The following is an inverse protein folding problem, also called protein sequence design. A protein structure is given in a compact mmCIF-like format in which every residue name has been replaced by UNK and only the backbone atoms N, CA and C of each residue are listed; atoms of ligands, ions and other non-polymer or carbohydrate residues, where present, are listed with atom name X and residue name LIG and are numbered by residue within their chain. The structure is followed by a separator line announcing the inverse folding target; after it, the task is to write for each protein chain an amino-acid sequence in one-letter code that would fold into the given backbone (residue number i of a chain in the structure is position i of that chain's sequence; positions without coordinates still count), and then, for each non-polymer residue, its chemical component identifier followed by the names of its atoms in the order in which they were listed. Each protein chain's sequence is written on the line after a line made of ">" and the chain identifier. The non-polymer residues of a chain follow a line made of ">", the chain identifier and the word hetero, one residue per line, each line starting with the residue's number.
data_IF_221711926349
#
_entry.id   IF_221711926349
#
_cell.length_a   1.000
_cell.length_b   1.000
_cell.length_c   1.000
_cell.angle_alpha   90.00
_cell.angle_beta   90.00
_cell.angle_gamma   90.00
#
_symmetry.space_group_name_H-M   'P 1'
#
loop_
_entity.id
_entity.type
_entity.pdbx_description
1 polymer ?
#
# COMPACT_ATOMS: atom_id res chain seq x y z
N UNK A 1 -5.31 -52.23 -24.59
CA UNK A 1 -5.43 -51.71 -23.39
C UNK A 1 -4.72 -50.54 -23.09
N UNK A 2 -5.40 -49.10 -22.88
CA UNK A 2 -4.67 -47.91 -22.84
C UNK A 2 -5.39 -47.69 -21.34
N UNK A 3 -3.98 -47.13 -20.57
CA UNK A 3 -4.45 -46.18 -19.27
C UNK A 3 -5.38 -45.00 -19.43
N UNK A 4 -6.22 -44.67 -17.99
CA UNK A 4 -6.66 -43.81 -17.80
C UNK A 4 -6.44 -42.44 -17.87
N UNK A 5 -6.85 -41.61 -18.99
CA UNK A 5 -7.13 -40.06 -18.60
C UNK A 5 -6.69 -39.46 -17.29
N UNK A 6 -6.30 -38.93 -16.36
CA UNK A 6 -5.58 -38.31 -15.53
C UNK A 6 -6.59 -36.59 -15.86
N UNK A 7 -7.58 -36.58 -15.83
CA UNK A 7 -8.18 -35.21 -16.28
C UNK A 7 -7.61 -34.41 -14.89
N UNK A 8 -6.52 -33.97 -14.93
CA UNK A 8 -6.30 -32.73 -13.72
C UNK A 8 -7.04 -31.39 -14.34
N UNK A 9 -8.10 -31.28 -13.36
CA UNK A 9 -8.98 -29.80 -13.09
C UNK A 9 -8.22 -29.28 -12.04
N UNK A 10 -7.07 -28.82 -12.83
CA UNK A 10 -6.38 -26.92 -12.11
C UNK A 10 -7.93 -26.08 -11.94
N UNK A 11 -8.40 -26.40 -10.71
CA UNK A 11 -9.49 -25.71 -10.56
C UNK A 11 -8.04 -24.24 -9.94
N UNK A 12 -8.37 -23.51 -11.29
CA UNK A 12 -8.04 -21.90 -10.84
C UNK A 12 -9.08 -21.57 -10.41
N UNK A 13 -8.71 -21.28 -9.01
CA UNK A 13 -9.32 -20.34 -8.18
C UNK A 13 -8.31 -19.04 -8.46
N UNK A 14 -9.48 -18.45 -9.66
CA UNK A 14 -9.31 -16.63 -9.32
C UNK A 14 -9.81 -16.09 -8.11
N UNK A 15 -8.68 -16.05 -7.37
CA UNK A 15 -8.83 -15.44 -5.68
C UNK A 15 -8.57 -13.75 -6.77
N UNK A 16 -9.43 -13.43 -6.36
CA UNK A 16 -9.53 -11.88 -6.88
C UNK A 16 -7.86 -11.03 -6.63
N UNK A 17 -7.21 -11.35 -7.74
CA UNK A 17 -6.24 -10.57 -7.61
C UNK A 17 -6.16 -9.55 -7.52
N UNK A 18 -6.03 -8.43 -6.64
CA UNK A 18 -6.01 -7.07 -6.46
C UNK A 18 -4.45 -6.91 -7.82
N UNK A 19 -5.17 -6.03 -8.93
CA UNK A 19 -3.76 -5.79 -10.12
C UNK A 19 -4.22 -4.22 -9.86
N UNK A 20 -3.20 -3.53 -9.22
CA UNK A 20 -2.93 -2.24 -9.29
C UNK A 20 -1.42 -2.56 -10.37
N UNK A 21 -1.60 -1.22 -11.42
CA UNK A 21 -0.92 -1.28 -12.49
C UNK A 21 -0.05 0.35 -12.11
N UNK A 22 1.25 0.21 -12.30
CA UNK A 22 2.43 1.20 -12.49
C UNK A 22 2.88 1.51 -13.42
N UNK A 23 3.39 2.54 -13.93
CA UNK A 23 3.48 2.75 -15.37
C UNK A 23 4.46 4.11 -15.02
N UNK A 24 6.03 4.40 -15.54
CA UNK A 24 6.40 3.70 -16.38
C UNK A 24 7.20 2.63 -15.41
N UNK A 25 7.72 1.62 -14.90
CA UNK A 25 8.09 0.62 -14.21
C UNK A 25 9.31 1.09 -13.77
N UNK A 26 10.49 1.54 -14.68
CA UNK A 26 11.55 2.43 -14.77
C UNK A 26 11.83 3.21 -15.86
N UNK A 27 12.78 4.43 -15.01
CA UNK A 27 13.13 5.78 -15.88
C UNK A 27 14.12 6.05 -15.79
N UNK A 28 14.80 6.75 -16.51
CA UNK A 28 16.03 7.87 -16.88
C UNK A 28 15.44 8.79 -17.67
N UNK A 29 15.73 10.23 -16.92
CA UNK A 29 15.58 11.11 -17.18
C UNK A 29 16.89 12.69 -17.37
N UNK A 30 16.40 13.53 -17.72
CA UNK A 30 17.51 14.90 -17.61
C UNK A 30 17.09 15.59 -16.68
N UNK A 31 18.02 15.93 -15.86
CA UNK A 31 17.90 17.08 -14.46
C UNK A 31 17.37 18.46 -15.65
N UNK A 32 16.42 18.65 -15.12
CA UNK A 32 15.33 20.02 -15.52
C UNK A 32 14.04 19.27 -15.91
N UNK A 33 14.15 17.89 -16.60
CA UNK A 33 12.89 17.63 -16.83
C UNK A 33 11.65 17.39 -16.28
N UNK A 34 10.59 17.11 -16.55
CA UNK A 34 9.54 16.86 -16.17
C UNK A 34 9.07 15.44 -16.06
N UNK A 35 8.15 14.81 -15.17
CA UNK A 35 7.87 13.31 -15.08
C UNK A 35 6.90 13.32 -14.48
N UNK A 36 5.61 11.38 -15.55
CA UNK A 36 4.74 11.46 -14.94
C UNK A 36 4.82 9.96 -14.49
N UNK A 37 4.41 10.10 -13.36
CA UNK A 37 4.28 8.45 -13.44
C UNK A 37 2.84 7.90 -12.86
N UNK A 38 1.76 6.91 -13.55
CA UNK A 38 0.85 6.44 -13.48
C UNK A 38 0.16 5.15 -12.98
N UNK A 39 -0.50 5.25 -11.66
CA UNK A 39 -1.36 4.24 -11.20
C UNK A 39 -2.81 3.82 -11.41
N UNK A 40 -3.09 2.80 -12.09
CA UNK A 40 -4.14 2.27 -12.25
C UNK A 40 -4.59 0.87 -11.58
N UNK A 41 -5.81 1.03 -11.44
CA UNK A 41 -6.65 -0.58 -11.06
C UNK A 41 -8.26 -0.56 -11.63
N UNK A 42 -8.27 -1.59 -11.53
CA UNK A 42 -10.26 -1.60 -12.44
C UNK A 42 -11.38 -2.10 -10.97
N UNK A 43 -10.99 -1.93 -9.68
CA UNK A 43 -11.78 -2.26 -8.66
C UNK A 43 -12.39 -0.72 -8.08
N UNK A 44 -14.01 -0.98 -8.38
CA UNK A 44 -14.55 0.29 -8.22
C UNK A 44 -14.86 0.38 -6.76
N UNK A 45 -14.82 -0.03 -5.74
CA UNK A 45 -14.95 -0.24 -4.11
C UNK A 45 -13.58 0.57 -3.68
N UNK A 46 -12.11 0.59 -4.32
CA UNK A 46 -10.99 1.58 -4.14
C UNK A 46 -11.10 2.39 -4.68
N UNK A 47 -11.29 3.40 -3.53
CA UNK A 47 -11.58 4.58 -3.70
C UNK A 47 -10.42 5.40 -3.15
N UNK A 48 -9.13 4.96 -2.76
CA UNK A 48 -8.08 5.71 -2.42
C UNK A 48 -7.33 5.04 -2.69
N UNK A 49 -6.10 6.27 -3.02
CA UNK A 49 -4.94 6.08 -4.27
C UNK A 49 -4.00 6.92 -3.38
N UNK A 50 -2.67 6.26 -3.03
CA UNK A 50 -1.64 6.33 -2.41
C UNK A 50 -0.60 6.85 -3.04
N UNK A 51 0.53 7.81 -2.72
CA UNK A 51 2.08 7.73 -3.47
C UNK A 51 3.03 7.85 -2.25
N UNK A 52 3.68 6.73 -2.94
CA UNK A 52 5.01 6.65 -1.79
C UNK A 52 6.38 7.16 -2.49
N UNK A 53 7.29 7.69 -2.08
CA UNK A 53 9.05 7.31 -2.29
C UNK A 53 9.78 6.73 -1.25
N UNK A 54 10.67 6.10 -1.66
CA UNK A 54 11.65 5.17 -1.24
C UNK A 54 12.72 5.93 -1.62
N UNK A 55 13.96 6.15 -0.18
CA UNK A 55 15.41 6.77 -1.12
C UNK A 55 16.18 5.46 -0.97
N UNK A 56 17.36 5.00 -1.33
CA UNK A 56 18.17 4.16 -1.19
C UNK A 56 18.82 4.02 0.06
N UNK A 57 18.91 3.75 0.78
CA UNK A 57 19.38 3.14 2.10
C UNK A 57 18.21 3.46 3.07
N UNK A 58 17.26 4.56 2.70
CA UNK A 58 16.32 4.38 3.94
C UNK A 58 15.64 2.99 4.37
N UNK A 59 15.18 3.26 5.79
CA UNK A 59 14.29 2.02 6.40
C UNK A 59 12.92 2.41 5.78
N UNK A 60 12.72 3.50 5.76
CA UNK A 60 11.48 4.22 5.42
C UNK A 60 10.76 4.97 3.94
N UNK A 61 9.74 4.07 3.32
CA UNK A 61 8.62 4.59 2.24
C UNK A 61 8.53 6.04 3.28
N UNK A 62 7.98 6.93 2.87
CA UNK A 62 7.61 8.64 2.78
C UNK A 62 6.59 9.10 1.97
N UNK A 63 5.42 8.79 2.45
CA UNK A 63 4.10 9.54 1.89
C UNK A 63 4.58 10.82 0.77
N UNK A 64 4.21 10.68 -0.39
CA UNK A 64 3.85 11.89 -1.46
C UNK A 64 2.70 12.73 -1.22
N UNK A 65 1.75 11.74 -1.22
CA UNK A 65 0.32 12.44 -1.01
C UNK A 65 -0.63 11.31 -1.22
N UNK A 66 -1.68 11.60 -1.21
CA UNK A 66 -3.50 10.88 -1.46
C UNK A 66 -4.01 11.84 -1.91
N UNK A 67 -4.97 10.50 -2.43
CA UNK A 67 -6.62 11.40 -3.03
C UNK A 67 -7.55 10.16 -2.89
N UNK A 68 -8.97 10.47 -2.72
CA UNK A 68 -10.12 10.03 -2.55
C UNK A 68 -11.22 9.29 -3.46
N UNK A 69 -11.78 10.37 -3.88
CA UNK A 69 -12.02 10.27 -5.15
C UNK A 69 -12.06 11.33 -6.02
N UNK A 70 -10.98 12.02 -5.66
CA UNK A 70 -10.19 13.02 -6.61
C UNK A 70 -8.99 13.59 -5.86
N UNK A 71 -8.19 14.22 -6.57
CA UNK A 71 -7.11 14.76 -6.34
C UNK A 71 -7.62 16.20 -5.91
N UNK A 72 -6.91 16.91 -4.99
CA UNK A 72 -7.12 18.24 -4.15
C UNK A 72 -5.90 18.80 -3.92
N UNK A 73 -5.77 20.18 -4.21
CA UNK A 73 -4.30 20.64 -3.71
C UNK A 73 -3.50 20.59 -2.59
N UNK A 74 -4.54 20.06 -1.51
CA UNK A 74 -4.34 19.75 -0.15
C UNK A 74 -3.24 17.82 0.21
N UNK A 75 -3.65 17.37 -1.02
CA UNK A 75 -3.48 15.89 -1.33
C UNK A 75 -2.16 15.63 -1.40
N UNK A 76 -1.39 16.56 -1.24
CA UNK A 76 0.22 16.08 -1.37
C UNK A 76 0.62 16.87 0.07
N UNK A 77 1.69 16.16 0.71
CA UNK A 77 2.02 16.53 1.75
C UNK A 77 3.16 17.77 1.49
N UNK A 78 2.90 18.78 2.78
CA UNK A 78 3.85 20.23 2.55
C UNK A 78 4.75 20.15 2.10
N UNK A 79 6.06 19.04 2.62
CA UNK A 79 7.52 19.05 2.59
C UNK A 79 7.42 18.34 0.77
N UNK A 80 6.58 17.88 0.17
CA UNK A 80 6.51 17.46 -1.23
C UNK A 80 6.08 18.40 -2.01
N UNK A 81 5.16 18.98 -1.53
CA UNK A 81 4.53 20.43 -2.41
C UNK A 81 5.96 21.20 -2.44
N UNK A 82 6.04 21.72 -1.76
CA UNK A 82 7.82 22.92 -1.90
C UNK A 82 8.98 22.34 -2.83
N UNK A 83 8.69 20.88 -3.17
CA UNK A 83 9.52 20.15 -3.42
C UNK A 83 8.88 19.89 -5.19
N UNK A 84 8.25 19.62 -5.21
CA UNK A 84 7.24 20.36 -6.97
C UNK A 84 6.23 19.03 -7.55
N UNK A 85 6.30 18.12 -6.63
CA UNK A 85 5.59 17.06 -6.87
C UNK A 85 3.73 17.63 -6.85
N UNK A 86 3.08 17.14 -7.44
CA UNK A 86 1.82 16.77 -7.58
C UNK A 86 1.43 16.10 -8.09
N UNK A 87 -0.20 15.63 -7.81
CA UNK A 87 -0.97 14.68 -7.78
C UNK A 87 -2.27 14.70 -8.83
N UNK A 88 -2.51 14.07 -9.74
CA UNK A 88 -3.67 14.32 -9.94
C UNK A 88 -4.46 12.99 -11.40
N UNK A 89 -5.61 13.28 -11.33
CA UNK A 89 -6.10 11.75 -11.93
C UNK A 89 -8.16 11.94 -11.19
N UNK A 90 -8.02 10.65 -11.71
CA UNK A 90 -10.29 10.16 -11.50
C UNK A 90 -9.92 8.71 -10.83
N UNK A 91 -10.58 9.33 -9.64
CA UNK A 91 -10.88 8.19 -8.75
C UNK A 91 -12.20 8.22 -8.25
N UNK A 92 -12.78 8.30 -9.42
CA UNK A 92 -14.79 8.75 -9.23
C UNK A 92 -15.24 7.98 -10.35
N UNK A 93 -16.52 7.45 -10.30
CA UNK A 93 -17.65 6.39 -10.90
C UNK A 93 -16.76 5.16 -10.86
N UNK A 94 -17.59 4.43 -12.30
CA UNK A 94 -17.53 2.99 -12.15
C UNK A 94 -16.37 2.36 -13.62
N UNK A 95 -14.89 3.46 -13.77
CA UNK A 95 -14.47 2.99 -14.89
C UNK A 95 -13.06 2.55 -14.28
N UNK A 96 -12.10 2.40 -15.16
CA UNK A 96 -10.77 2.43 -14.47
C UNK A 96 -10.48 3.21 -13.49
N UNK A 97 -9.79 3.37 -12.20
CA UNK A 97 -9.46 4.92 -12.01
C UNK A 97 -7.78 5.02 -11.94
N UNK A 98 -7.63 6.18 -12.38
CA UNK A 98 -5.69 6.12 -12.73
C UNK A 98 -5.76 7.28 -11.83
N UNK A 99 -4.68 7.52 -10.94
CA UNK A 99 -3.99 8.72 -10.20
C UNK A 99 -2.38 8.74 -10.45
N UNK A 100 -2.19 10.30 -10.92
CA UNK A 100 -0.71 10.26 -11.70
C UNK A 100 0.21 10.80 -10.39
N UNK A 101 1.29 10.68 -10.32
CA UNK A 101 2.07 11.68 -9.59
C UNK A 101 3.22 11.92 -10.98
N UNK A 102 3.01 13.48 -10.34
CA UNK A 102 3.80 14.35 -11.18
C UNK A 102 4.99 14.89 -10.15
N UNK A 103 6.15 15.05 -10.97
CA UNK A 103 7.43 15.82 -10.77
C UNK A 103 7.71 16.72 -11.33
N UNK A 104 8.05 17.98 -11.10
CA UNK A 104 8.68 19.39 -12.04
C UNK A 104 10.04 19.47 -11.96
N UNK A 105 10.57 19.61 -12.69
CA UNK A 105 12.10 19.94 -12.84
C UNK A 105 13.10 19.21 -12.38
N UNK A 106 13.31 18.26 -12.87
CA UNK A 106 14.18 16.84 -11.84
C UNK A 106 15.11 17.01 -11.77
N UNK A 107 15.51 16.98 -10.03
CA UNK A 107 17.17 17.04 -9.10
C UNK A 107 17.16 15.78 -8.79
N UNK A 108 18.63 15.34 -9.33
CA UNK A 108 18.96 14.24 -9.04
C UNK A 108 19.00 13.95 -7.04
N UNK A 109 19.60 14.88 -6.72
CA UNK A 109 19.46 14.66 -4.95
C UNK A 109 18.43 14.31 -4.50
N UNK A 110 16.87 15.14 -5.04
CA UNK A 110 15.94 15.28 -4.04
C UNK A 110 14.72 14.04 -4.88
N UNK A 111 15.40 13.87 -6.38
CA UNK A 111 14.16 13.36 -6.92
C UNK A 111 14.28 11.53 -7.78
N UNK A 112 15.97 10.97 -7.14
CA UNK A 112 16.16 10.19 -7.45
C UNK A 112 16.01 8.93 -6.35
N UNK A 113 14.50 8.16 -6.92
CA UNK A 113 13.93 7.41 -5.54
C UNK A 113 13.31 6.31 -5.94
N UNK A 114 12.95 5.42 -5.76
CA UNK A 114 11.95 4.39 -6.20
C UNK A 114 10.39 5.06 -5.68
N UNK A 115 9.71 5.01 -6.70
CA UNK A 115 8.25 5.35 -6.13
C UNK A 115 7.19 4.20 -6.30
N UNK A 116 6.23 4.30 -5.18
CA UNK A 116 5.27 3.20 -5.19
C UNK A 116 4.11 3.95 -4.74
N UNK A 117 2.58 3.58 -5.59
CA UNK A 117 1.47 3.68 -5.74
C UNK A 117 1.05 2.38 -4.57
N UNK A 118 -0.42 3.01 -3.54
CA UNK A 118 -1.27 1.70 -3.32
C UNK A 118 -2.61 2.41 -3.62
N UNK A 119 -3.93 1.37 -3.11
CA UNK A 119 -4.88 1.88 -3.61
C UNK A 119 -5.82 0.67 -2.70
N UNK A 120 -7.03 1.14 -1.88
CA UNK A 120 -7.55 0.95 -1.06
C UNK A 120 -9.10 1.65 -1.50
N UNK A 121 -10.20 0.70 -0.57
CA UNK A 121 -11.37 1.46 -0.10
C UNK A 121 -11.20 2.40 0.82
N UNK A 122 -12.51 3.11 0.44
CA UNK A 122 -12.55 4.08 0.96
C UNK A 122 -13.40 3.73 2.50
N UNK A 123 -12.76 4.50 3.75
CA UNK A 123 -13.13 3.45 4.93
C UNK A 123 -14.72 3.76 5.38
N UNK A 124 -15.94 2.46 5.18
CA UNK A 124 -17.18 2.80 5.57
C UNK A 124 -16.90 1.57 6.63
N UNK A 125 -16.51 1.54 8.48
CA UNK A 125 -17.37 0.93 9.02
C UNK A 125 -18.43 0.89 10.24
N UNK A 126 -19.62 0.14 9.95
CA UNK A 126 -20.38 -0.10 11.13
C UNK A 126 -20.06 -1.22 11.35
N UNK A 127 -19.31 -2.16 11.66
CA UNK A 127 -19.42 -3.73 11.88
C UNK A 127 -18.78 -3.67 13.18
N UNK A 128 -18.97 -4.70 13.84
CA UNK A 128 -18.62 -5.12 15.87
C UNK A 128 -17.18 -5.52 15.60
N UNK A 129 -16.66 -5.28 17.07
CA UNK A 129 -15.51 -5.75 17.47
C UNK A 129 -14.94 -7.32 17.35
N UNK A 130 -13.97 -7.62 16.44
CA UNK A 130 -13.32 -8.85 16.39
C UNK A 130 -12.75 -9.54 17.84
N UNK A 131 -12.64 -10.56 18.00
CA UNK A 131 -12.06 -11.08 19.72
C UNK A 131 -10.74 -11.30 19.48
N UNK A 132 -9.93 -10.72 20.47
CA UNK A 132 -8.54 -11.17 20.77
C UNK A 132 -8.30 -12.83 21.19
N UNK A 133 -7.74 -13.24 20.39
CA UNK A 133 -7.17 -14.59 20.65
C UNK A 133 -5.58 -14.55 19.85
N UNK A 134 -4.55 -14.70 21.23
CA UNK A 134 -3.33 -14.41 21.18
C UNK A 134 -2.50 -15.81 21.03
N UNK A 135 -1.96 -16.43 19.78
CA UNK A 135 -1.47 -17.18 19.57
C UNK A 135 -0.31 -16.74 18.98
N UNK A 136 1.09 -16.50 19.49
CA UNK A 136 2.39 -15.84 18.42
C UNK A 136 2.76 -16.80 17.47
N UNK A 137 3.13 -16.71 16.24
CA UNK A 137 3.86 -17.81 15.55
C UNK A 137 5.13 -17.24 15.32
N UNK A 138 6.40 -17.68 14.85
CA UNK A 138 7.64 -16.93 14.84
C UNK A 138 7.65 -16.15 13.57
N UNK A 139 6.66 -15.86 12.73
CA UNK A 139 6.88 -15.21 11.83
C UNK A 139 6.01 -13.85 12.24
N UNK A 140 6.13 -12.95 12.71
CA UNK A 140 5.64 -11.93 13.11
C UNK A 140 6.46 -10.50 13.01
N UNK A 141 5.73 -9.67 11.90
CA UNK A 141 6.44 -8.09 11.32
C UNK A 141 6.26 -7.51 12.16
N UNK A 142 6.56 -6.57 12.79
CA UNK A 142 6.40 -5.63 13.93
C UNK A 142 6.73 -4.10 13.46
N UNK A 143 5.47 -2.78 13.40
CA UNK A 143 5.82 -1.89 13.21
C UNK A 143 5.57 -0.99 15.00
N UNK A 144 6.48 0.22 15.54
CA UNK A 144 6.12 1.07 16.31
C UNK A 144 6.39 2.24 16.00
N UNK A 145 6.06 3.66 16.16
CA UNK A 145 6.16 4.73 16.24
C UNK A 145 5.61 5.07 17.53
N UNK A 146 6.10 6.57 17.50
CA UNK A 146 6.10 7.69 18.54
C UNK A 146 5.54 9.03 18.17
N UNK A 147 4.90 9.11 17.19
CA UNK A 147 4.80 10.04 16.84
C UNK A 147 2.93 10.53 16.86
N UNK A 148 2.57 11.27 18.04
CA UNK A 148 1.45 11.49 18.58
C UNK A 148 0.28 11.98 17.59
N UNK A 149 0.59 12.33 16.88
CA UNK A 149 -0.70 12.35 15.72
C UNK A 149 -1.11 11.41 15.02
N UNK A 150 -0.06 10.33 15.13
CA UNK A 150 -0.37 8.91 14.15
C UNK A 150 -1.65 7.80 14.99
N UNK A 151 -2.88 7.55 14.16
CA UNK A 151 -3.64 6.38 14.95
C UNK A 151 -3.81 5.32 14.11
N UNK A 152 -2.87 5.08 12.96
CA UNK A 152 -3.17 4.37 11.68
C UNK A 152 -1.73 3.71 11.87
N UNK A 153 -2.06 1.96 11.52
CA UNK A 153 -0.68 1.22 10.95
C UNK A 153 -0.89 0.82 10.05
N UNK A 154 -0.72 0.64 8.48
CA UNK A 154 -1.01 -0.12 7.17
C UNK A 154 0.17 -1.23 6.97
N UNK A 155 -0.16 -2.05 6.62
CA UNK A 155 0.54 -3.07 6.00
C UNK A 155 0.59 -3.63 4.38
N UNK A 156 1.62 -3.33 3.77
CA UNK A 156 1.70 -3.37 2.30
C UNK A 156 2.94 -4.71 2.26
N UNK A 157 1.97 -5.37 0.81
CA UNK A 157 2.76 -6.48 0.67
C UNK A 157 3.10 -6.27 -1.01
N UNK A 158 4.65 -6.50 -1.37
CA UNK A 158 4.83 -6.53 -2.88
C UNK A 158 4.98 -8.13 -3.56
N UNK A 159 4.38 -8.34 -3.92
CA UNK A 159 4.16 -9.60 -4.62
C UNK A 159 6.07 -10.06 -5.37
N UNK A 160 6.67 -10.56 -5.76
CA UNK A 160 7.83 -10.65 -6.64
C UNK A 160 7.64 -10.35 -7.95
N UNK A 161 8.20 -9.60 -8.68
CA UNK A 161 7.50 -8.92 -9.97
C UNK A 161 6.57 -7.52 -9.92
N UNK A 162 5.74 -7.57 -8.79
CA UNK A 162 4.69 -6.50 -9.33
C UNK A 162 5.83 -5.10 -9.16
N UNK A 163 5.00 -4.09 -9.73
CA UNK A 163 5.72 -2.94 -9.78
C UNK A 163 4.65 -1.66 -8.06
N UNK A 164 3.68 -2.23 -7.84
CA UNK A 164 2.65 -1.69 -7.35
C UNK A 164 2.55 -2.34 -5.68
N UNK A 165 2.06 -1.54 -5.00
CA UNK A 165 1.81 -2.18 -3.62
C UNK A 165 0.78 -2.73 -3.11
N UNK A 166 0.42 -4.03 -2.89
CA UNK A 166 -1.07 -4.22 -2.08
C UNK A 166 -1.37 -4.17 -0.81
N UNK A 167 -2.07 -3.30 -0.40
CA UNK A 167 -2.83 -3.59 1.33
C UNK A 167 -3.28 -4.59 1.59
N UNK A 168 -2.56 -4.99 2.58
CA UNK A 168 -2.90 -6.82 3.38
C UNK A 168 -3.35 -6.50 4.42
N UNK A 169 -3.51 -5.39 5.33
CA UNK A 169 -4.32 -5.17 6.67
C UNK A 169 -3.67 -3.67 6.72
N UNK A 170 -4.43 -3.13 7.62
CA UNK A 170 -4.10 -2.10 9.11
C UNK A 170 -5.01 -1.96 10.49
N UNK A 171 -4.57 -1.17 10.96
CA UNK A 171 -4.92 -1.47 12.29
C UNK A 171 -5.03 0.08 12.63
N UNK A 172 -6.49 0.55 13.04
CA UNK A 172 -7.19 2.26 13.20
C UNK A 172 -7.58 2.26 14.66
N UNK A 173 -6.58 3.09 15.34
CA UNK A 173 -6.66 2.71 16.83
C UNK A 173 -6.57 1.17 17.27
N UNK A 174 -7.08 0.43 17.51
CA UNK A 174 -7.19 -0.61 18.35
C UNK A 174 -8.08 -1.73 17.75
N UNK A 175 -8.60 -1.11 16.43
CA UNK A 175 -9.37 -1.77 15.38
C UNK A 175 -8.91 -2.53 13.90
N UNK A 176 -8.65 -3.63 14.38
CA UNK A 176 -7.75 -4.67 13.28
C UNK A 176 -8.67 -4.67 11.64
N UNK A 177 -8.25 -4.47 10.94
CA UNK A 177 -8.88 -5.00 9.58
C UNK A 177 -7.64 -5.62 8.54
N UNK A 178 -8.07 -6.98 8.01
CA UNK A 178 -7.27 -7.84 7.07
C UNK A 178 -8.40 -7.17 5.91
N UNK A 179 -7.45 -7.35 4.72
CA UNK A 179 -8.20 -6.78 3.06
C UNK A 179 -8.69 -8.34 3.24
N UNK A 180 -9.82 -8.12 2.37
CA UNK A 180 -10.82 -9.68 2.14
C UNK A 180 -9.92 -10.96 1.38
N UNK A 181 -8.94 -10.94 -0.04
CA UNK A 181 -8.19 -11.07 -0.22
C UNK A 181 -6.97 -12.26 0.70
N UNK A 182 -6.68 -11.41 1.33
CA UNK A 182 -5.91 -11.71 2.89
C UNK A 182 -5.99 -12.39 3.82
N UNK A 183 -7.04 -12.46 4.01
CA UNK A 183 -8.29 -12.99 5.40
C UNK A 183 -7.40 -14.89 6.07
N UNK A 184 -7.23 -15.05 4.55
CA UNK A 184 -6.96 -16.72 5.20
C UNK A 184 -5.51 -16.98 5.37
N UNK A 185 -4.50 -15.31 5.09
CA UNK A 185 -3.18 -15.66 5.08
C UNK A 185 -2.42 -15.00 6.46
N UNK A 186 -3.16 -13.68 6.24
CA UNK A 186 -2.75 -12.69 7.73
C UNK A 186 -3.74 -12.52 8.54
N UNK A 187 -2.85 -11.82 9.88
CA UNK A 187 -3.68 -11.26 10.98
C UNK A 187 -3.12 -9.87 11.27
N UNK A 188 -4.02 -9.51 12.09
CA UNK A 188 -3.03 -8.20 12.08
C UNK A 188 -3.19 -7.72 13.99
N UNK A 189 -3.02 -7.40 14.43
CA UNK A 189 -2.99 -7.14 16.22
C UNK A 189 -2.08 -5.47 16.67
N UNK A 190 -2.61 -5.42 17.68
CA UNK A 190 -1.92 -4.35 18.20
C UNK A 190 -2.39 -2.76 18.63
N UNK A 191 -1.88 -1.60 18.30
CA UNK A 191 -2.43 -0.70 18.35
C UNK A 191 -1.83 0.53 17.49
N UNK A 192 -2.50 0.92 16.77
CA UNK A 192 -2.26 1.81 15.20
C UNK A 192 -1.42 3.34 16.09
N UNK A 193 -1.75 3.82 17.14
CA UNK A 193 -1.15 4.54 17.87
C UNK A 193 0.22 4.46 18.20
N UNK A 194 0.72 3.56 18.74
CA UNK A 194 2.03 3.16 19.06
C UNK A 194 2.58 1.87 18.59
N UNK A 195 2.18 0.46 18.40
CA UNK A 195 2.43 -0.55 18.02
C UNK A 195 1.98 -1.28 17.38
N UNK A 196 1.48 -2.18 16.26
CA UNK A 196 1.51 -2.63 15.25
C UNK A 196 2.15 -4.06 14.90
N UNK A 197 1.35 -5.45 14.38
CA UNK A 197 1.68 -6.38 14.32
C UNK A 197 1.18 -7.18 13.29
N UNK A 198 1.90 -7.44 12.16
CA UNK A 198 1.14 -8.49 11.06
C UNK A 198 1.76 -9.59 11.38
N UNK A 199 0.77 -10.48 11.02
CA UNK A 199 1.35 -12.05 11.54
C UNK A 199 0.74 -12.66 9.87
N UNK A 200 2.09 -13.54 10.12
CA UNK A 200 1.74 -14.22 8.69
C UNK A 200 1.43 -15.64 8.58
N UNK A 201 0.39 -16.11 8.49
CA UNK A 201 0.12 -17.76 9.01
C UNK A 201 0.10 -18.78 8.03
N UNK A 202 0.69 -18.59 7.00
CA UNK A 202 1.03 -20.06 6.49
C UNK A 202 2.56 -19.46 5.53
N UNK A 203 4.01 -19.38 6.14
CA UNK A 203 4.96 -19.27 4.89
C UNK A 203 4.98 -19.88 3.79
N UNK A 204 4.29 -21.57 3.51
CA UNK A 204 4.63 -22.44 2.54
C UNK A 204 3.97 -21.70 1.11
N UNK A 205 3.26 -20.91 1.55
CA UNK A 205 2.08 -20.03 -0.20
C UNK A 205 3.17 -19.23 -0.63
N UNK A 206 3.49 -19.82 -2.20
CA UNK A 206 3.60 -19.10 -2.76
C UNK A 206 3.51 -16.99 -3.32
N UNK A 207 2.57 -16.87 -2.68
CA UNK A 207 2.22 -16.24 -2.39
C UNK A 207 1.86 -14.87 -1.58
N UNK A 208 2.36 -15.21 -0.54
CA UNK A 208 3.62 -14.82 0.70
C UNK A 208 4.09 -14.33 0.42
N UNK A 209 4.92 -14.76 -0.30
CA UNK A 209 6.52 -14.62 -0.73
C UNK A 209 6.43 -12.95 -1.39
N UNK A 210 7.09 -12.10 -0.87
CA UNK A 210 7.36 -10.64 -1.33
C UNK A 210 7.85 -9.86 -0.42
N UNK A 211 8.45 -8.44 -0.37
CA UNK A 211 8.35 -7.44 -0.06
C UNK A 211 7.47 -7.01 1.04
N UNK A 212 7.27 -7.00 2.41
CA UNK A 212 6.49 -6.38 2.96
C UNK A 212 7.04 -4.89 3.99
N UNK A 213 6.14 -4.01 3.76
CA UNK A 213 5.96 -2.48 4.24
C UNK A 213 5.25 -2.21 5.51
N UNK A 214 5.53 -1.76 6.19
CA UNK A 214 4.53 -1.28 7.34
C UNK A 214 4.46 0.23 7.42
N UNK A 215 3.88 0.98 7.58
CA UNK A 215 3.15 2.57 7.28
C UNK A 215 2.82 3.10 8.41
N UNK A 216 3.18 4.28 9.32
CA UNK A 216 2.24 4.63 10.46
C UNK A 216 1.59 6.03 9.61
N UNK A 217 0.27 6.57 10.13
CA UNK A 217 -0.73 7.20 9.64
C UNK A 217 -1.52 7.97 10.79
N UNK A 218 -1.66 9.28 10.23
CA UNK A 218 -2.71 9.71 10.88
C UNK A 218 -4.23 9.90 9.50
N UNK A 219 -4.92 9.56 10.69
CA UNK A 219 -6.72 9.29 9.77
C UNK A 219 -7.27 10.44 9.59
N UNK A 220 -6.85 10.93 8.48
CA UNK A 220 -8.17 12.26 7.72
C UNK A 220 -7.59 13.51 7.91
N UNK A 221 -7.52 13.91 6.83
CA UNK A 221 -7.26 15.55 6.41
C UNK A 221 -6.52 16.57 7.22
N UNK A 222 -5.58 16.37 7.62
CA UNK A 222 -4.29 17.84 7.86
C UNK A 222 -3.14 16.39 8.26
N UNK A 223 -2.20 16.92 7.17
CA UNK A 223 -0.65 17.20 7.46
C UNK A 223 -0.22 16.35 8.25
N UNK A 224 0.76 15.35 7.89
CA UNK A 224 1.62 14.62 8.85
C UNK A 224 2.60 13.97 7.61
N UNK A 225 4.06 13.76 8.00
CA UNK A 225 5.20 13.03 7.25
C UNK A 225 5.39 11.39 7.76
N UNK A 226 4.60 10.86 6.84
CA UNK A 226 4.28 9.54 7.05
C UNK A 226 5.85 8.60 6.64
N UNK A 227 6.21 7.48 8.28
CA UNK A 227 6.79 7.06 8.05
C UNK A 227 6.70 5.43 7.67
N UNK A 228 7.45 4.67 7.00
CA UNK A 228 7.03 3.52 6.47
C UNK A 228 7.87 2.48 6.71
N UNK A 229 8.62 2.15 7.86
CA UNK A 229 9.66 1.16 7.58
C UNK A 229 9.14 -0.75 7.11
N UNK A 230 10.99 -0.60 6.82
CA UNK A 230 10.32 -2.24 6.30
C UNK A 230 10.35 -3.04 7.59
N UNK A 231 9.19 -3.47 8.23
CA UNK A 231 9.15 -4.58 9.54
C UNK A 231 10.95 -4.79 10.00
N UNK A 232 11.05 -4.70 11.51
CA UNK A 232 12.13 -5.88 11.69
C UNK A 232 10.92 -7.57 11.98
#
# INVERSE_FOLDING_TARGET
>A
LLPPSRLLFLLHLEGIKVQIHQTPSALIRKVGEDVQLVCSHGHIDYRVMLWYQWLAGDLALKLIGYGYSEFRNDSVEETFRKSRFSLAGDLSGNKNRSGSLFIKNLSPQEHTATYFCAARKAQYTKHPPAPHKNHLPADCLTLAHEIPSYDTVLWYQRSPGDTALKLVAYIYYKIPKVEPPFESHFKVSGDGEKKAHLHILNLTHSEDSGDYFGAASLHGDKESDFLIQKPQ
#
